data_IF_722023921438
#
_entry.id   IF_722023921438
#
_cell.length_a   1.000
_cell.length_b   1.000
_cell.length_c   1.000
_cell.angle_alpha   90.00
_cell.angle_beta   90.00
_cell.angle_gamma   90.00
#
_symmetry.space_group_name_H-M   'P 1'
#
loop_
_entity.id
_entity.type
_entity.pdbx_description
1 polymer ?
#
# COMPACT_ATOMS: atom_id res chain seq x y z
N UNK A 1 -36.08 -25.64 35.69
CA UNK A 1 -35.28 -25.76 34.20
C UNK A 1 -35.02 -24.21 33.61
N UNK A 2 -35.95 -23.35 33.92
CA UNK A 2 -36.47 -22.15 33.15
C UNK A 2 -34.90 -20.79 33.53
N UNK A 3 -34.36 -21.25 34.19
CA UNK A 3 -33.28 -19.95 34.31
C UNK A 3 -32.01 -20.19 33.62
N UNK A 4 -31.75 -21.33 32.58
CA UNK A 4 -30.33 -21.34 31.52
C UNK A 4 -30.81 -20.88 30.57
N UNK A 5 -31.97 -20.36 30.00
CA UNK A 5 -32.21 -19.79 28.34
C UNK A 5 -31.17 -18.52 28.75
N UNK A 6 -30.83 -16.95 30.16
CA UNK A 6 -30.63 -16.13 29.56
C UNK A 6 -28.98 -16.66 29.71
N UNK A 7 -28.72 -17.72 30.32
CA UNK A 7 -27.16 -18.28 30.10
C UNK A 7 -26.63 -18.55 28.51
N UNK A 8 -27.92 -19.18 28.30
CA UNK A 8 -27.35 -19.84 26.89
C UNK A 8 -27.72 -18.41 25.53
N UNK A 9 -28.26 -17.96 25.86
CA UNK A 9 -28.59 -16.13 25.17
C UNK A 9 -27.58 -15.28 25.03
N UNK A 10 -26.66 -15.61 26.50
CA UNK A 10 -25.17 -14.70 26.27
C UNK A 10 -23.96 -15.40 25.90
N UNK A 11 -24.21 -16.85 25.65
CA UNK A 11 -22.81 -17.41 25.15
C UNK A 11 -23.09 -17.03 23.66
N UNK A 12 -24.33 -16.91 22.86
CA UNK A 12 -24.31 -16.03 21.66
C UNK A 12 -24.28 -15.28 21.44
N UNK A 13 -23.97 -14.47 22.30
CA UNK A 13 -23.63 -12.35 21.82
C UNK A 13 -22.42 -12.95 22.07
N UNK A 14 -21.06 -13.46 21.43
CA UNK A 14 -19.78 -12.79 20.77
C UNK A 14 -19.89 -12.09 20.20
N UNK A 15 -19.23 -11.07 20.19
CA UNK A 15 -18.74 -9.97 19.41
C UNK A 15 -17.99 -10.20 18.01
N UNK A 16 -18.63 -10.22 16.88
CA UNK A 16 -17.94 -10.57 15.74
C UNK A 16 -16.85 -9.55 15.49
N UNK A 17 -15.80 -9.29 15.82
CA UNK A 17 -14.72 -8.91 15.38
C UNK A 17 -14.54 -8.84 14.02
N UNK A 18 -15.30 -7.62 13.28
CA UNK A 18 -14.85 -7.55 11.41
C UNK A 18 -13.09 -7.41 11.43
N UNK A 19 -12.64 -8.38 11.62
CA UNK A 19 -11.16 -7.98 10.95
C UNK A 19 -11.08 -7.66 9.41
N UNK A 20 -11.45 -6.39 9.40
CA UNK A 20 -10.94 -5.96 7.95
C UNK A 20 -9.51 -6.23 7.43
N UNK A 21 -8.93 -7.44 6.98
CA UNK A 21 -7.81 -7.77 6.95
C UNK A 21 -7.43 -6.67 5.56
N UNK A 22 -7.25 -5.64 5.45
CA UNK A 22 -6.61 -4.79 4.53
C UNK A 22 -5.40 -5.57 3.62
N UNK A 23 -5.54 -6.41 2.91
CA UNK A 23 -4.71 -7.11 2.11
C UNK A 23 -4.03 -5.89 0.92
N UNK A 24 -4.34 -4.77 1.35
CA UNK A 24 -2.95 -4.12 0.30
C UNK A 24 -4.49 -3.15 -0.86
N UNK A 25 -3.51 -2.58 -1.29
CA UNK A 25 -4.08 -1.31 -2.14
C UNK A 25 -4.19 -1.71 -3.69
N UNK A 26 -4.61 -1.81 -4.58
CA UNK A 26 -4.61 -1.84 -5.88
C UNK A 26 -4.10 -0.56 -6.51
N UNK A 27 -2.48 -0.46 -7.19
CA UNK A 27 -2.23 0.15 -7.82
C UNK A 27 -1.86 -0.18 -9.03
N UNK A 28 -2.36 1.42 -10.08
CA UNK A 28 -2.05 1.20 -11.54
C UNK A 28 -1.37 2.14 -11.76
N UNK A 29 -0.46 2.07 -12.83
CA UNK A 29 0.46 3.59 -13.67
C UNK A 29 0.97 3.40 -14.52
N UNK A 30 0.82 4.28 -15.50
CA UNK A 30 1.26 4.39 -16.85
C UNK A 30 3.10 4.67 -17.12
N UNK A 31 3.52 4.24 -17.57
CA UNK A 31 5.43 4.55 -17.45
C UNK A 31 5.47 5.16 -18.68
N UNK A 32 6.07 6.32 -18.60
CA UNK A 32 6.48 7.07 -19.47
C UNK A 32 7.76 7.25 -19.64
N UNK A 33 8.43 8.00 -20.98
CA UNK A 33 9.99 8.26 -20.82
C UNK A 33 9.78 9.61 -21.21
N UNK A 34 11.25 10.72 -21.20
CA UNK A 34 11.42 11.81 -20.92
C UNK A 34 10.31 12.82 -21.82
N UNK A 35 10.28 12.10 -23.23
CA UNK A 35 9.39 13.05 -24.26
C UNK A 35 7.66 12.87 -23.65
N UNK A 36 7.19 11.95 -22.85
CA UNK A 36 6.14 11.76 -22.45
C UNK A 36 5.18 10.17 -23.18
N UNK A 37 6.06 9.80 -23.40
CA UNK A 37 5.87 8.39 -24.95
C UNK A 37 5.85 6.97 -23.84
N UNK A 38 5.01 6.33 -23.69
CA UNK A 38 5.11 4.77 -22.77
C UNK A 38 5.85 4.26 -23.14
N UNK A 39 6.46 3.85 -22.59
CA UNK A 39 7.85 2.69 -22.09
C UNK A 39 6.82 1.54 -21.71
N UNK A 40 7.04 0.49 -23.03
CA UNK A 40 5.98 -0.80 -23.45
C UNK A 40 7.19 -1.88 -23.09
N UNK A 41 6.67 -3.42 -22.05
CA UNK A 41 7.22 -4.17 -22.50
C UNK A 41 8.92 -3.95 -21.84
N UNK A 42 8.95 -3.39 -20.75
CA UNK A 42 10.35 -2.67 -19.79
C UNK A 42 9.65 -3.15 -18.49
N UNK A 43 11.10 -3.72 -17.95
CA UNK A 43 11.10 -4.42 -16.32
C UNK A 43 11.61 -3.03 -16.10
N UNK A 44 10.78 -2.39 -14.62
CA UNK A 44 10.80 -1.54 -13.95
C UNK A 44 11.15 -1.79 -12.32
N UNK A 45 11.94 -1.03 -11.53
CA UNK A 45 10.99 -1.06 -10.26
C UNK A 45 10.58 0.13 -9.37
N UNK A 46 9.36 -0.03 -8.86
CA UNK A 46 8.59 0.74 -8.17
C UNK A 46 9.04 0.68 -6.64
N UNK A 47 9.53 2.12 -5.96
CA UNK A 47 9.17 1.89 -4.76
C UNK A 47 8.38 2.79 -3.85
N UNK A 48 7.49 2.32 -2.99
CA UNK A 48 6.46 3.06 -2.60
C UNK A 48 6.99 3.36 -0.96
N UNK A 49 6.28 4.59 -0.98
CA UNK A 49 6.92 4.69 0.73
C UNK A 49 5.47 5.48 0.66
N UNK A 50 4.41 4.61 2.50
CA UNK A 50 3.72 5.53 2.78
C UNK A 50 4.02 6.34 4.21
N UNK A 51 3.54 7.47 4.30
CA UNK A 51 4.17 8.30 5.37
C UNK A 51 3.31 8.73 6.05
N UNK A 52 3.24 9.01 7.45
CA UNK A 52 2.08 10.48 7.88
C UNK A 52 3.01 11.16 9.06
N UNK A 53 2.68 12.60 9.11
CA UNK A 53 3.82 12.85 9.97
C UNK A 53 4.48 14.16 8.82
N UNK A 54 5.20 14.95 9.76
CA UNK A 54 5.82 15.88 9.03
C UNK A 54 7.19 16.58 10.18
N UNK A 55 8.80 16.41 9.50
CA UNK A 55 9.85 16.59 10.59
C UNK A 55 10.26 15.28 11.15
N UNK A 56 11.01 14.73 11.03
CA UNK A 56 11.70 13.93 12.42
C UNK A 56 10.96 12.50 12.92
N UNK A 57 9.93 12.94 12.59
CA UNK A 57 8.77 11.62 13.50
C UNK A 57 7.81 11.02 12.58
N UNK A 58 8.43 10.73 11.14
CA UNK A 58 7.30 9.78 10.05
C UNK A 58 7.52 8.32 10.53
N UNK A 59 6.13 8.00 10.72
CA UNK A 59 5.81 6.17 10.71
C UNK A 59 6.15 6.41 9.34
N UNK A 60 6.94 5.65 8.80
CA UNK A 60 6.88 4.86 7.26
C UNK A 60 6.81 3.47 7.52
N UNK A 61 5.87 2.89 6.07
CA UNK A 61 6.01 2.05 5.66
C UNK A 61 6.55 2.23 4.11
N UNK A 62 7.71 1.24 4.30
CA UNK A 62 8.10 1.36 2.82
C UNK A 62 8.54 -0.03 1.53
N UNK A 63 8.30 -0.27 0.19
CA UNK A 63 8.12 -1.34 -0.10
C UNK A 63 8.76 -1.27 -1.95
N UNK A 64 9.36 -2.22 -2.01
CA UNK A 64 9.88 -2.15 -3.54
C UNK A 64 9.04 -3.53 -4.43
N UNK A 65 8.87 -3.30 -5.57
CA UNK A 65 8.22 -4.02 -6.52
C UNK A 65 9.21 -3.87 -7.81
N UNK A 66 9.19 -5.07 -8.47
CA UNK A 66 9.84 -5.37 -9.86
C UNK A 66 8.82 -5.78 -10.65
N UNK A 67 8.41 -5.15 -11.77
CA UNK A 67 6.91 -5.23 -12.43
C UNK A 67 7.28 -4.91 -13.89
N UNK A 68 6.74 -5.67 -14.51
CA UNK A 68 7.27 -5.39 -16.40
C UNK A 68 5.60 -4.33 -16.96
N UNK A 69 5.71 -3.77 -17.33
CA UNK A 69 5.16 -2.59 -18.35
C UNK A 69 3.76 -3.55 -19.46
N UNK A 70 3.39 -3.47 -19.71
CA UNK A 70 2.38 -4.06 -20.72
C UNK A 70 2.60 -3.08 -22.07
N UNK A 71 1.91 -3.33 -23.25
CA UNK A 71 1.98 -2.96 -24.44
C UNK A 71 1.89 -1.48 -24.24
N UNK A 72 1.32 -0.57 -23.30
CA UNK A 72 0.79 0.44 -23.69
C UNK A 72 1.16 1.47 -22.09
N UNK A 73 2.86 0.70 -21.58
CA UNK A 73 3.08 1.10 -20.73
C UNK A 73 2.89 1.17 -19.27
N UNK A 74 1.94 0.24 -19.37
CA UNK A 74 0.63 0.55 -18.26
C UNK A 74 1.10 -1.40 -16.99
N UNK A 75 1.68 -0.51 -15.53
CA UNK A 75 1.88 -1.78 -15.19
C UNK A 75 0.84 -1.66 -13.83
N UNK A 76 1.00 -2.79 -13.12
CA UNK A 76 -0.53 -3.66 -12.38
C UNK A 76 0.30 -3.91 -10.85
N UNK A 77 -0.08 -3.11 -9.73
CA UNK A 77 0.80 -3.61 -8.31
C UNK A 77 -0.43 -3.71 -7.23
N UNK A 78 -0.03 -4.57 -6.12
CA UNK A 78 -0.69 -4.48 -4.80
C UNK A 78 0.07 -3.49 -3.85
N UNK A 79 -0.08 -2.40 -3.56
CA UNK A 79 0.34 -1.86 -2.10
C UNK A 79 0.39 -2.71 -0.82
N UNK A 80 1.58 -3.01 -0.29
CA UNK A 80 1.52 -4.20 0.96
C UNK A 80 1.89 -5.45 0.64
N UNK A 81 1.95 -5.85 -0.71
CA UNK A 81 2.29 -7.68 -1.60
C UNK A 81 3.72 -7.51 -1.43
N UNK A 82 4.19 -5.59 -2.06
CA UNK A 82 5.90 -5.99 -2.27
C UNK A 82 6.91 -6.57 -1.33
N UNK A 83 8.27 -6.22 -1.75
CA UNK A 83 9.08 -6.48 -0.68
C UNK A 83 9.59 -5.61 0.13
N UNK A 84 9.12 -5.96 1.74
CA UNK A 84 9.36 -4.81 2.47
C UNK A 84 10.55 -4.71 2.62
N UNK A 85 10.88 -3.14 2.36
CA UNK A 85 12.04 -2.50 2.52
C UNK A 85 12.31 -1.61 4.45
N UNK A 86 11.07 -1.20 4.59
CA UNK A 86 11.11 -0.69 6.19
C UNK A 86 10.77 -1.43 7.09
N UNK A 87 10.53 -1.50 8.65
CA UNK A 87 10.56 -2.12 9.73
C UNK A 87 9.62 -2.89 10.27
N UNK A 88 8.82 -1.41 9.92
CA UNK A 88 6.82 -1.94 9.65
C UNK A 88 6.53 -2.55 8.48
N UNK A 89 5.14 -3.62 9.32
CA UNK A 89 4.71 -4.18 8.46
C UNK A 89 3.70 -3.01 7.50
N UNK A 90 3.39 -3.63 6.44
CA UNK A 90 1.90 -3.17 5.98
C UNK A 90 0.44 -3.27 6.87
N UNK A 91 0.44 -4.02 7.33
CA UNK A 91 -0.91 -4.87 8.25
C UNK A 91 -0.83 -3.82 9.39
N UNK A 92 0.10 -2.46 9.73
CA UNK A 92 0.40 -2.34 10.68
C UNK A 92 0.18 -0.51 10.31
N UNK A 93 -0.04 -0.62 9.19
CA UNK A 93 -0.57 0.88 8.62
C UNK A 93 -2.14 1.24 9.04
N UNK A 94 -2.09 1.92 10.12
CA UNK A 94 -3.39 2.36 10.62
C UNK A 94 -4.21 3.31 9.56
N UNK A 95 -5.12 2.69 8.95
CA UNK A 95 -6.38 3.67 8.35
C UNK A 95 -7.29 4.65 9.12
N UNK A 96 -7.15 4.41 10.33
CA UNK A 96 -7.56 4.73 11.02
C UNK A 96 -7.46 6.55 11.89
N UNK A 97 -6.21 6.60 11.44
CA UNK A 97 -5.60 7.75 12.41
C UNK A 97 -6.25 9.15 11.37
N UNK A 98 -5.77 10.00 12.55
CA UNK A 98 -6.15 11.49 12.28
C UNK A 98 -5.61 12.20 11.19
N UNK A 99 -4.16 11.58 11.24
CA UNK A 99 -3.39 12.31 10.33
C UNK A 99 -3.12 11.21 9.34
N UNK A 100 -3.55 11.25 8.10
CA UNK A 100 -3.81 11.33 6.70
C UNK A 100 -2.15 10.67 6.22
N UNK A 101 -2.46 9.46 5.69
CA UNK A 101 -1.37 9.28 4.77
C UNK A 101 -0.97 9.83 4.11
N UNK A 102 0.21 9.93 3.33
CA UNK A 102 0.60 10.27 1.93
C UNK A 102 1.29 9.31 1.44
N UNK A 103 1.39 8.93 -0.23
CA UNK A 103 1.69 7.63 -0.36
C UNK A 103 2.76 8.99 -1.60
N UNK A 104 4.20 8.14 -1.54
CA UNK A 104 5.22 9.01 -2.49
C UNK A 104 5.19 7.44 -3.44
N UNK A 105 5.90 7.73 -4.74
CA UNK A 105 5.88 6.62 -5.35
C UNK A 105 7.35 7.27 -6.70
N UNK A 106 8.63 6.31 -6.17
CA UNK A 106 9.16 6.54 -6.77
C UNK A 106 9.85 5.53 -7.76
N UNK A 107 10.42 5.81 -8.86
CA UNK A 107 10.79 4.40 -10.15
C UNK A 107 12.01 4.32 -10.49
N UNK A 108 13.10 3.17 -10.67
CA UNK A 108 14.09 3.34 -11.62
C UNK A 108 13.28 2.31 -12.59
N UNK A 109 13.39 3.36 -13.71
CA UNK A 109 12.83 2.30 -15.00
C UNK A 109 14.18 1.59 -15.48
N UNK A 110 14.80 1.72 -15.54
CA UNK A 110 16.24 0.52 -16.01
C UNK A 110 16.36 -0.55 -15.28
N UNK A 111 14.95 -0.64 -14.03
CA UNK A 111 15.03 -2.03 -13.11
C UNK A 111 15.93 -2.39 -11.77
N UNK A 112 16.83 -1.48 -11.89
CA UNK A 112 17.41 -1.42 -10.43
C UNK A 112 17.34 -0.56 -9.11
N UNK A 113 17.97 -0.15 -8.69
CA UNK A 113 17.47 0.83 -7.52
C UNK A 113 17.93 2.58 -7.62
N UNK A 114 18.18 2.81 -8.49
CA UNK A 114 18.38 4.36 -8.65
C UNK A 114 17.19 4.90 -9.04
N UNK A 115 16.13 5.35 -7.72
CA UNK A 115 15.28 5.62 -7.78
C UNK A 115 14.75 7.32 -8.06
N UNK A 116 13.76 7.25 -8.74
CA UNK A 116 13.52 8.99 -8.85
C UNK A 116 12.12 9.36 -8.66
N UNK A 117 11.98 9.89 -7.70
CA UNK A 117 10.43 10.63 -7.39
C UNK A 117 9.93 10.84 -8.40
N UNK A 118 8.61 9.82 -8.56
CA UNK A 118 7.27 10.30 -9.89
C UNK A 118 6.18 11.13 -9.32
N UNK A 119 6.30 10.96 -7.67
CA UNK A 119 5.36 11.92 -7.39
C UNK A 119 4.51 11.77 -5.77
N UNK A 120 4.45 12.59 -4.85
CA UNK A 120 3.22 12.32 -4.04
C UNK A 120 2.07 12.81 -3.64
N UNK A 121 1.36 11.73 -2.90
CA UNK A 121 -0.06 12.14 -3.10
C UNK A 121 -0.62 11.76 -1.76
N UNK A 122 -1.74 12.94 -1.17
CA UNK A 122 -1.79 12.55 0.46
C UNK A 122 -3.35 11.56 0.12
N UNK A 123 -3.18 10.29 0.47
CA UNK A 123 -4.05 9.35 0.87
C UNK A 123 -5.53 9.84 1.74
N UNK A 124 -6.95 9.93 0.84
CA UNK A 124 -8.26 10.43 1.62
C UNK A 124 -8.92 8.91 1.65
N UNK A 125 -9.43 8.80 2.73
CA UNK A 125 -9.95 7.60 3.01
C UNK A 125 -11.82 8.49 3.15
#
# INVERSE_FOLDING_TARGET
MKKLLPFVFAMLAMPAFSQVSFNGLNYQAVVRDANGDPLPNQMVSVYIELYNGVGGGFVSYAEEHSVSTNDQGLITLVIGEGVPVSTMNYADVDWTMDTPWSMEVMMDVAGGTNYTVMGSTQLRA
#
